data_IF_591582395877
#
_entry.id   IF_591582395877
#
_cell.length_a   1.000
_cell.length_b   1.000
_cell.length_c   1.000
_cell.angle_alpha   90.00
_cell.angle_beta   90.00
_cell.angle_gamma   90.00
#
_symmetry.space_group_name_H-M   'P 1'
#
loop_
_entity.id
_entity.type
_entity.pdbx_description
1 polymer ?
#
# COMPACT_ATOMS: atom_id res chain seq x y z
N UNK A 1 -2.86 7.37 0.68
CA UNK A 1 -2.76 6.63 2.36
C UNK A 1 -3.40 6.81 2.97
N UNK A 2 -3.68 5.59 3.38
CA UNK A 2 -4.65 4.98 4.56
C UNK A 2 -3.88 4.77 5.51
N UNK A 3 -4.65 5.05 6.50
CA UNK A 3 -4.22 5.10 7.93
C UNK A 3 -4.38 3.81 8.23
N UNK A 4 -2.70 3.20 8.45
CA UNK A 4 -2.40 2.05 9.29
C UNK A 4 -3.46 1.17 9.53
N UNK A 5 -4.09 1.69 10.82
CA UNK A 5 -5.15 1.25 11.80
C UNK A 5 -6.63 1.14 10.69
N UNK A 6 -6.59 1.27 9.69
CA UNK A 6 -7.83 1.02 8.97
C UNK A 6 -7.79 0.13 7.75
N UNK A 7 -6.71 -0.50 7.60
CA UNK A 7 -5.70 -2.05 7.18
C UNK A 7 -5.40 -3.09 7.66
N UNK A 8 -5.31 -2.59 8.89
CA UNK A 8 -4.87 -3.95 10.50
C UNK A 8 -6.02 -5.00 9.70
N UNK A 9 -5.74 -6.22 10.43
CA UNK A 9 -6.77 -7.22 10.50
C UNK A 9 -6.08 -7.60 11.90
N UNK A 10 -7.38 -8.38 12.92
CA UNK A 10 -7.46 -8.87 14.01
C UNK A 10 -6.45 -10.01 13.84
N UNK A 11 -6.34 -10.58 13.20
CA UNK A 11 -6.02 -11.96 12.27
C UNK A 11 -4.70 -12.46 11.73
N UNK A 12 -3.58 -11.75 12.52
CA UNK A 12 -2.13 -11.45 12.27
C UNK A 12 -1.68 -10.88 11.14
N UNK A 13 -0.44 -10.88 10.55
CA UNK A 13 0.09 -9.81 9.92
C UNK A 13 -0.34 -9.09 8.48
N UNK A 14 -0.24 -8.22 8.44
CA UNK A 14 -0.55 -7.55 6.89
C UNK A 14 0.57 -7.25 6.00
N UNK A 15 0.69 -7.43 4.92
CA UNK A 15 1.65 -6.66 3.93
C UNK A 15 1.31 -5.05 3.02
N UNK A 16 1.87 -4.22 3.75
CA UNK A 16 1.90 -2.64 3.30
C UNK A 16 3.04 -2.10 3.04
N UNK A 17 2.91 -1.13 2.12
CA UNK A 17 4.43 0.05 2.25
C UNK A 17 3.86 1.08 2.99
N UNK A 18 4.60 1.14 4.52
CA UNK A 18 4.44 2.18 5.03
C UNK A 18 4.70 3.60 4.09
N UNK A 19 4.24 4.89 4.10
CA UNK A 19 4.82 5.86 3.30
C UNK A 19 5.52 6.97 4.54
N UNK A 20 7.12 7.25 4.04
CA UNK A 20 7.82 8.58 4.60
C UNK A 20 7.37 9.70 3.70
N UNK A 21 6.85 10.61 3.82
CA UNK A 21 6.74 11.86 3.15
C UNK A 21 7.21 13.23 3.76
N UNK A 22 7.11 14.24 3.07
CA UNK A 22 7.60 15.76 4.04
C UNK A 22 6.20 16.56 4.31
N UNK A 23 6.15 17.42 5.08
CA UNK A 23 5.07 18.13 5.37
C UNK A 23 3.96 18.98 4.57
N UNK A 24 5.23 18.66 3.22
CA UNK A 24 4.33 19.15 1.75
C UNK A 24 3.41 18.12 1.31
N UNK A 25 3.44 16.91 1.75
CA UNK A 25 3.01 15.90 1.51
C UNK A 25 4.02 15.09 0.27
N UNK A 26 5.09 15.65 -0.16
CA UNK A 26 5.91 14.95 -1.17
C UNK A 26 6.60 13.77 -0.47
N UNK A 27 6.30 12.89 -1.56
CA UNK A 27 6.82 11.36 -0.84
C UNK A 27 8.45 11.13 -0.92
N UNK A 28 8.66 10.40 0.03
CA UNK A 28 10.33 10.42 0.30
C UNK A 28 10.56 9.05 0.26
N UNK A 29 9.56 8.05 0.45
CA UNK A 29 9.96 6.53 0.28
C UNK A 29 8.29 5.53 0.61
N UNK A 30 8.88 4.69 0.09
CA UNK A 30 7.80 3.34 0.77
C UNK A 30 8.86 2.41 1.06
N UNK A 31 8.11 1.71 1.66
CA UNK A 31 8.82 0.86 2.55
C UNK A 31 7.52 -0.40 2.80
N UNK A 32 7.52 -1.66 2.15
CA UNK A 32 6.70 -2.33 1.37
C UNK A 32 7.46 -3.52 3.25
N UNK A 33 6.56 -3.35 4.21
CA UNK A 33 6.29 -4.04 5.42
C UNK A 33 5.35 -4.86 5.70
N UNK A 34 5.53 -6.10 6.47
CA UNK A 34 4.96 -7.33 7.50
C UNK A 34 4.82 -6.28 8.45
N UNK A 35 3.24 -5.77 8.99
CA UNK A 35 2.62 -4.98 9.56
C UNK A 35 1.99 -5.62 10.93
N UNK A 36 2.11 -6.17 11.94
CA UNK A 36 1.55 -6.64 13.06
C UNK A 36 1.34 -5.96 14.21
N UNK A 37 0.27 -6.09 15.39
CA UNK A 37 0.54 -5.91 16.86
C UNK A 37 1.34 -6.71 17.06
N UNK A 38 2.16 -6.04 18.08
CA UNK A 38 3.62 -6.56 18.96
C UNK A 38 3.17 -6.08 20.50
N UNK A 39 2.63 -6.41 21.54
CA UNK A 39 2.84 -5.92 22.64
C UNK A 39 2.29 -4.36 22.96
N UNK A 40 1.14 -4.16 22.62
CA UNK A 40 0.29 -3.18 22.35
C UNK A 40 0.35 -2.04 21.20
N UNK A 41 1.48 -2.12 20.61
CA UNK A 41 2.29 -1.16 19.74
C UNK A 41 2.52 -1.95 18.13
N UNK A 42 2.19 -1.20 17.60
CA UNK A 42 2.22 -1.09 15.73
C UNK A 42 3.68 -1.49 15.48
N UNK A 43 4.13 -2.94 14.86
CA UNK A 43 5.27 -3.01 14.23
C UNK A 43 5.41 -2.96 13.09
N UNK A 44 6.54 -2.48 12.06
CA UNK A 44 6.57 -2.84 10.36
C UNK A 44 7.96 -3.41 10.32
N UNK A 45 7.69 -4.75 10.46
CA UNK A 45 8.98 -5.52 9.78
C UNK A 45 9.23 -5.21 8.28
N UNK A 46 10.18 -4.63 7.60
CA UNK A 46 10.64 -4.58 6.29
C UNK A 46 10.67 -6.18 5.43
N UNK A 47 10.13 -5.88 4.17
CA UNK A 47 10.44 -7.06 3.29
C UNK A 47 11.92 -7.03 2.96
N UNK A 48 12.46 -5.99 3.00
CA UNK A 48 14.11 -5.73 3.28
C UNK A 48 14.98 -6.70 3.82
N UNK A 49 15.46 -7.58 3.99
CA UNK A 49 15.70 -7.84 4.82
C UNK A 49 17.50 -7.13 5.68
N UNK A 50 17.68 -5.67 4.24
CA UNK A 50 18.70 -5.15 4.97
C UNK A 50 18.59 -4.07 6.46
N UNK A 51 16.85 -4.05 6.29
CA UNK A 51 16.14 -2.68 6.73
C UNK A 51 15.79 -3.79 8.40
N UNK A 52 15.94 -2.96 9.49
CA UNK A 52 15.34 -3.43 10.77
C UNK A 52 13.94 -3.31 10.87
N UNK A 53 13.50 -3.96 11.90
CA UNK A 53 12.05 -3.55 12.24
C UNK A 53 11.61 -2.15 12.95
N UNK A 54 10.79 -1.46 12.72
CA UNK A 54 10.16 -0.19 13.26
C UNK A 54 8.99 0.02 13.74
N UNK A 55 8.86 0.58 14.87
CA UNK A 55 7.42 1.10 15.15
C UNK A 55 6.61 2.45 14.20
N UNK A 56 5.36 1.89 14.15
CA UNK A 56 4.23 3.10 13.71
C UNK A 56 3.81 3.50 14.62
N UNK A 57 3.20 4.59 14.55
CA UNK A 57 2.16 5.32 15.15
C UNK A 57 0.81 4.74 14.48
N UNK A 58 -0.49 4.93 14.89
CA UNK A 58 -1.45 4.52 14.80
C UNK A 58 -2.37 5.38 13.54
N UNK A 59 -1.37 6.97 13.55
CA UNK A 59 -2.30 7.32 12.20
C UNK A 59 -1.05 7.73 11.45
N UNK A 60 0.15 6.21 11.39
CA UNK A 60 1.02 6.27 10.46
C UNK A 60 0.17 6.39 8.65
N UNK A 61 0.69 6.77 7.89
CA UNK A 61 0.15 6.14 6.12
C UNK A 61 0.82 5.15 5.56
N UNK A 62 -0.20 4.07 5.02
CA UNK A 62 0.29 2.86 4.21
C UNK A 62 -0.57 2.84 2.77
N UNK A 63 0.48 2.67 2.18
CA UNK A 63 -0.30 2.62 0.69
C UNK A 63 -0.71 1.04 0.33
N UNK A 64 -1.95 1.24 -0.55
CA UNK A 64 -2.84 0.24 -0.43
C UNK A 64 -2.79 -0.29 -2.00
N UNK A 65 -1.76 0.33 -2.72
CA UNK A 65 -1.51 0.08 -4.58
C UNK A 65 -2.82 1.35 -4.92
N UNK A 66 -2.81 2.27 -4.24
CA UNK A 66 -4.36 3.25 -5.02
C UNK A 66 -3.34 4.45 -5.65
N UNK A 67 -3.22 4.31 -6.56
CA UNK A 67 -2.22 5.23 -7.50
C UNK A 67 -2.79 5.82 -8.55
N UNK A 68 -2.66 7.08 -9.28
CA UNK A 68 -2.93 8.01 -10.18
C UNK A 68 -1.57 8.36 -10.55
N UNK A 69 -1.42 7.91 -12.00
CA UNK A 69 -0.24 8.50 -13.01
C UNK A 69 -0.69 9.36 -14.11
N UNK A 70 0.35 10.15 -14.45
CA UNK A 70 0.30 10.70 -15.82
C UNK A 70 0.72 9.44 -16.65
N UNK A 71 0.09 9.33 -17.81
CA UNK A 71 0.29 8.26 -18.94
C UNK A 71 2.03 8.37 -19.44
N UNK A 72 3.19 9.66 -19.08
CA UNK A 72 4.17 9.29 -18.74
C UNK A 72 5.25 8.44 -18.63
N UNK A 73 4.55 7.40 -16.87
CA UNK A 73 4.54 6.35 -16.21
C UNK A 73 5.44 5.48 -16.53
N UNK A 74 4.21 5.11 -18.41
CA UNK A 74 4.56 3.83 -18.89
C UNK A 74 5.74 3.72 -19.42
N UNK A 75 6.20 4.87 -19.81
CA UNK A 75 7.61 4.88 -20.70
C UNK A 75 8.76 4.69 -19.71
N UNK A 76 8.49 5.22 -18.48
CA UNK A 76 9.26 4.71 -17.43
C UNK A 76 9.59 3.56 -16.74
N UNK A 77 8.39 2.66 -16.60
CA UNK A 77 8.14 1.51 -16.30
C UNK A 77 8.82 0.68 -17.58
N UNK A 78 8.76 0.68 -18.84
CA UNK A 78 9.00 -0.14 -19.66
C UNK A 78 10.36 -0.11 -19.88
N UNK A 79 11.30 1.06 -19.67
CA UNK A 79 12.60 1.10 -18.92
C UNK A 79 12.92 0.49 -18.33
N UNK A 80 12.81 0.68 -16.88
CA UNK A 80 12.79 -0.22 -15.35
C UNK A 80 12.27 -1.35 -16.00
N UNK A 81 11.37 -2.08 -16.23
CA UNK A 81 10.98 -3.66 -16.84
C UNK A 81 12.20 -4.02 -17.49
N UNK A 82 12.95 -3.49 -18.47
CA UNK A 82 13.94 -4.00 -19.14
C UNK A 82 15.41 -4.38 -18.58
N UNK A 83 15.23 -3.04 -17.63
CA UNK A 83 16.70 -3.58 -16.10
C UNK A 83 16.08 -4.53 -15.68
N UNK A 84 15.03 -4.76 -15.33
CA UNK A 84 14.97 -5.75 -14.13
C UNK A 84 15.31 -6.91 -15.05
N UNK A 85 14.70 -7.60 -15.84
CA UNK A 85 15.30 -8.33 -16.66
C UNK A 85 16.21 -9.00 -16.92
N UNK A 86 17.45 -7.84 -17.18
CA UNK A 86 18.32 -8.19 -17.57
C UNK A 86 18.93 -8.40 -15.79
N UNK A 87 19.06 -7.92 -15.03
CA UNK A 87 19.10 -7.78 -13.66
C UNK A 87 19.27 -9.06 -12.94
N UNK A 88 17.81 -9.83 -13.38
CA UNK A 88 17.66 -10.72 -12.39
C UNK A 88 17.41 -12.04 -13.50
N UNK A 89 18.37 -13.39 -13.04
CA UNK A 89 18.83 -14.47 -13.85
C UNK A 89 17.51 -15.44 -13.21
N UNK A 90 16.96 -15.43 -11.93
CA UNK A 90 16.02 -16.22 -11.80
C UNK A 90 14.68 -15.45 -11.55
N UNK A 91 13.79 -15.70 -12.83
CA UNK A 91 12.62 -14.69 -12.37
C UNK A 91 11.84 -15.49 -11.90
N UNK A 92 11.99 -16.79 -11.36
CA UNK A 92 10.33 -17.65 -10.47
C UNK A 92 10.52 -17.11 -9.15
N UNK A 93 11.28 -15.90 -8.47
CA UNK A 93 11.28 -15.96 -7.12
C UNK A 93 11.29 -14.04 -7.27
N UNK A 94 11.32 -13.19 -8.45
CA UNK A 94 11.39 -11.98 -8.71
C UNK A 94 10.11 -11.22 -8.44
N UNK A 95 9.63 -10.14 -8.12
CA UNK A 95 8.68 -9.35 -8.34
C UNK A 95 9.10 -8.08 -8.90
N UNK A 96 8.61 -7.62 -10.04
CA UNK A 96 8.92 -6.01 -10.01
C UNK A 96 7.63 -5.37 -9.49
N UNK A 97 7.85 -4.73 -8.46
CA UNK A 97 7.10 -4.05 -7.63
C UNK A 97 6.60 -2.76 -7.98
N UNK A 98 5.26 -2.14 -8.02
CA UNK A 98 4.71 -0.54 -8.72
C UNK A 98 5.40 -0.27 -7.45
N UNK A 99 5.43 -0.53 -6.26
CA UNK A 99 6.41 0.38 -4.98
C UNK A 99 7.69 1.29 -5.46
N UNK A 100 8.44 -0.23 -5.77
CA UNK A 100 10.11 0.00 -6.01
C UNK A 100 9.99 1.34 -7.16
N UNK A 101 9.71 0.99 -8.10
CA UNK A 101 9.75 1.92 -9.51
C UNK A 101 8.75 3.40 -8.66
N UNK A 102 7.60 3.37 -8.15
CA UNK A 102 8.28 5.07 -7.41
C UNK A 102 9.04 5.69 -6.84
N UNK A 103 9.24 4.63 -5.80
CA UNK A 103 10.80 4.84 -5.09
C UNK A 103 11.48 5.59 -5.70
N UNK A 104 12.61 4.97 -6.87
CA UNK A 104 12.94 5.13 -8.13
C UNK A 104 12.87 6.10 -8.83
N UNK A 105 11.86 6.41 -9.41
CA UNK A 105 10.81 7.42 -9.75
C UNK A 105 11.54 8.79 -8.96
N UNK A 106 11.22 8.67 -8.10
CA UNK A 106 10.79 9.72 -6.91
C UNK A 106 12.30 10.37 -7.01
N UNK A 107 13.44 9.00 -6.39
CA UNK A 107 14.74 9.37 -6.10
C UNK A 107 15.50 9.89 -7.33
N UNK A 108 15.83 9.55 -8.98
CA UNK A 108 15.57 9.77 -10.08
C UNK A 108 15.34 11.35 -10.44
N UNK A 109 14.51 11.65 -9.85
CA UNK A 109 13.44 12.55 -10.49
C UNK A 109 12.71 12.82 -11.34
N UNK A 110 12.36 11.80 -11.87
CA UNK A 110 11.85 11.53 -12.72
C UNK A 110 10.09 11.93 -12.56
N UNK A 111 9.83 11.95 -11.61
CA UNK A 111 8.10 12.13 -11.24
C UNK A 111 8.37 12.19 -9.62
N UNK A 112 7.29 13.71 -9.62
CA UNK A 112 6.78 13.94 -8.45
C UNK A 112 5.44 13.13 -7.51
N UNK A 113 6.15 12.43 -6.13
CA UNK A 113 4.93 11.71 -5.86
C UNK A 113 4.24 12.33 -4.72
N UNK A 114 2.84 12.82 -4.81
CA UNK A 114 2.48 13.16 -3.70
C UNK A 114 1.46 12.45 -3.17
N UNK A 115 1.28 12.12 -1.43
CA UNK A 115 0.64 11.30 -0.54
C UNK A 115 -0.55 11.91 -0.40
N UNK A 116 -1.92 11.42 -0.79
CA UNK A 116 -3.34 11.78 -0.33
C UNK A 116 -3.74 10.90 0.61
N UNK A 117 -4.00 11.58 1.78
CA UNK A 117 -4.42 11.08 2.37
C UNK A 117 -6.53 10.84 2.32
N UNK A 118 -6.55 9.24 2.97
CA UNK A 118 -7.68 8.96 3.11
C UNK A 118 -8.34 8.55 4.25
N UNK A 119 -9.58 8.66 4.74
CA UNK A 119 -10.27 8.50 6.00
C UNK A 119 -10.96 6.67 5.64
N UNK A 120 -10.89 6.70 4.72
CA UNK A 120 -11.63 5.20 4.31
C UNK A 120 -10.95 3.98 5.63
N UNK A 121 -12.09 3.43 5.31
CA UNK A 121 -11.38 1.45 5.51
C UNK A 121 -11.54 0.86 4.67
N UNK A 122 -10.06 0.04 4.88
CA UNK A 122 -9.92 -0.86 3.54
C UNK A 122 -10.53 -2.77 4.06
N UNK A 123 -11.50 -2.67 3.48
CA UNK A 123 -11.85 -4.06 3.68
C UNK A 123 -11.64 -5.10 2.08
N UNK A 124 -11.18 -6.35 2.47
CA UNK A 124 -10.60 -7.55 1.75
C UNK A 124 -10.94 -8.30 2.45
N UNK A 125 -11.28 -9.42 1.56
CA UNK A 125 -11.80 -10.57 1.40
C UNK A 125 -10.59 -11.86 1.13
N UNK A 126 -9.28 -11.92 1.63
CA UNK A 126 -8.22 -13.17 1.76
C UNK A 126 -8.49 -13.73 2.70
N UNK A 127 -9.17 -14.48 3.47
CA UNK A 127 -9.93 -15.84 4.10
C UNK A 127 -11.26 -15.66 3.92
N UNK A 128 -11.96 -16.62 3.96
CA UNK A 128 -13.28 -17.32 4.48
C UNK A 128 -14.14 -16.11 5.21
N UNK A 129 -13.64 -16.69 6.21
CA UNK A 129 -14.04 -15.78 7.57
C UNK A 129 -14.09 -14.08 7.23
N UNK A 130 -13.25 -13.39 6.52
CA UNK A 130 -13.11 -11.97 6.18
C UNK A 130 -14.64 -11.70 4.99
N UNK A 131 -15.36 -12.81 4.58
CA UNK A 131 -16.43 -12.35 3.86
C UNK A 131 -17.06 -11.95 4.21
N UNK A 132 -18.28 -12.25 5.74
CA UNK A 132 -19.16 -11.55 6.56
C UNK A 132 -19.21 -10.09 7.07
N UNK A 133 -17.40 -10.15 7.16
CA UNK A 133 -17.48 -8.68 7.88
C UNK A 133 -17.47 -7.94 6.55
N UNK A 134 -17.19 -8.20 5.47
CA UNK A 134 -16.81 -7.36 4.61
C UNK A 134 -18.97 -6.76 4.06
N UNK A 135 -19.02 -7.67 3.77
CA UNK A 135 -21.01 -8.06 3.61
C UNK A 135 -21.22 -7.49 4.69
N UNK A 136 -21.08 -7.29 6.10
CA UNK A 136 -21.82 -6.34 6.81
C UNK A 136 -21.49 -4.79 6.85
N UNK A 137 -19.88 -4.67 6.52
CA UNK A 137 -19.40 -3.27 6.57
C UNK A 137 -20.04 -2.78 5.28
N UNK A 138 -20.29 -3.44 3.81
CA UNK A 138 -20.66 -2.72 2.79
C UNK A 138 -22.42 -2.72 3.01
N UNK A 139 -23.09 -3.38 3.77
CA UNK A 139 -24.33 -3.05 4.13
C UNK A 139 -24.57 -2.27 4.68
N UNK A 140 -23.64 -1.61 5.65
CA UNK A 140 -23.83 -0.63 6.44
C UNK A 140 -23.64 0.78 5.84
N UNK A 141 -22.65 0.93 4.59
CA UNK A 141 -21.93 1.41 3.94
C UNK A 141 -23.48 2.18 3.07
N UNK A 142 -24.04 1.30 2.57
CA UNK A 142 -25.22 1.28 1.65
C UNK A 142 -26.42 1.79 2.50
N UNK A 143 -27.02 1.69 3.97
CA UNK A 143 -27.74 1.95 4.54
C UNK A 143 -27.60 3.34 4.93
N UNK A 144 -26.09 3.81 5.10
CA UNK A 144 -25.44 5.43 5.60
C UNK A 144 -25.62 5.99 4.45
N UNK A 145 -25.49 5.59 3.30
CA UNK A 145 -25.71 6.25 1.84
C UNK A 145 -24.30 6.89 0.88
N UNK A 146 -23.13 6.19 1.77
CA UNK A 146 -22.16 6.08 0.96
C UNK A 146 -21.99 5.14 -0.16
N UNK A 147 -23.05 4.22 -0.65
CA UNK A 147 -23.01 3.76 -1.84
C UNK A 147 -24.43 3.38 -1.90
N UNK A 148 -24.94 4.03 -3.45
CA UNK A 148 -26.37 3.57 -3.94
C UNK A 148 -26.91 1.77 -3.79
N UNK A 149 -27.97 1.04 -3.64
CA UNK A 149 -28.67 0.36 -3.24
C UNK A 149 -28.58 -0.82 -4.46
N UNK A 150 -27.94 -0.11 -6.01
CA UNK A 150 -27.57 -0.53 -6.90
C UNK A 150 -26.71 0.30 -7.89
N UNK A 151 -25.83 -0.54 -7.77
CA UNK A 151 -24.72 0.20 -8.25
C UNK A 151 -24.95 0.16 -9.93
N UNK A 152 -25.94 -0.16 -10.60
CA UNK A 152 -25.47 -1.11 -11.97
C UNK A 152 -27.28 -0.51 -12.33
N UNK A 153 -27.10 1.06 -12.55
CA UNK A 153 -28.69 1.61 -13.38
C UNK A 153 -28.24 1.86 -14.72
#
# INVERSE_FOLDING_TARGET
GYTVTNTMTENGSVKRGVLDFDQNSNLEQITESSIAYENDKIIATPLDETLKPFEVSKDTLVSMNMLVFDKSIFDYIEKKMVEFFRKNTDLSKCEFLIPDILNEANLEHYADVFVLRTKANWYGVTYKEDKENVKNALANLIKNGDYPENLWR
#
